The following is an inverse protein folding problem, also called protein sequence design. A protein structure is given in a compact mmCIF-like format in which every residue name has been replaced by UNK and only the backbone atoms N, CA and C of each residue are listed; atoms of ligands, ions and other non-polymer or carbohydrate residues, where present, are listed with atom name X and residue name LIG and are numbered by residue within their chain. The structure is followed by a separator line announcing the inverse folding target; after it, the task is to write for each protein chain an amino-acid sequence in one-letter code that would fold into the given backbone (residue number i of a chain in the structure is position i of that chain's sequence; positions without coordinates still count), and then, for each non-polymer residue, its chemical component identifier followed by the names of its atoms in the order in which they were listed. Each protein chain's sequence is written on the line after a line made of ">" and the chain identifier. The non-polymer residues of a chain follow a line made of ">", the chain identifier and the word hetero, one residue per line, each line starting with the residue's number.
data_IF_591827886801
#
_entry.id   IF_591827886801
#
_cell.length_a   1.000
_cell.length_b   1.000
_cell.length_c   1.000
_cell.angle_alpha   90.00
_cell.angle_beta   90.00
_cell.angle_gamma   90.00
#
_symmetry.space_group_name_H-M   'P 1'
#
loop_
_entity.id
_entity.type
_entity.pdbx_description
1 polymer ?
#
# COMPACT_ATOMS: atom_id res chain seq x y z
N UNK A 1 -11.45 -0.73 -13.25
CA UNK A 1 -10.83 0.47 -12.02
C UNK A 1 -12.44 1.01 -11.72
N UNK A 2 -12.79 1.07 -10.31
CA UNK A 2 -13.85 1.56 -9.91
C UNK A 2 -13.96 3.13 -9.75
N UNK A 3 -12.44 3.84 -10.31
CA UNK A 3 -12.33 5.52 -10.67
C UNK A 3 -12.13 5.56 -11.97
N UNK A 4 -12.62 6.53 -12.75
CA UNK A 4 -12.68 6.71 -14.05
C UNK A 4 -10.88 7.32 -14.48
N UNK A 5 -10.77 7.87 -15.71
CA UNK A 5 -9.04 8.03 -15.80
C UNK A 5 -9.38 9.13 -14.83
N UNK A 6 -7.96 9.18 -14.59
CA UNK A 6 -7.55 10.87 -14.04
C UNK A 6 -7.74 11.85 -14.84
N UNK A 7 -7.86 13.44 -14.16
CA UNK A 7 -7.91 14.01 -15.43
C UNK A 7 -6.66 14.84 -15.84
N UNK A 8 -6.82 14.76 -17.26
CA UNK A 8 -5.27 15.21 -18.15
C UNK A 8 -4.56 16.38 -17.49
N UNK A 9 -3.04 16.12 -17.37
CA UNK A 9 -2.60 16.66 -17.06
C UNK A 9 -2.08 16.70 -15.07
N UNK A 10 -2.53 15.42 -14.60
CA UNK A 10 -2.87 14.99 -13.45
C UNK A 10 -1.18 14.76 -13.02
N UNK A 11 -0.66 15.79 -11.79
CA UNK A 11 0.45 15.17 -11.90
C UNK A 11 0.27 13.70 -10.50
N UNK A 12 0.66 12.95 -11.23
CA UNK A 12 0.76 11.72 -10.37
C UNK A 12 2.19 11.53 -9.66
N UNK A 13 2.61 12.30 -8.89
CA UNK A 13 3.37 12.23 -7.60
C UNK A 13 2.66 12.30 -6.52
N UNK A 14 1.37 13.44 -6.34
CA UNK A 14 0.21 13.37 -5.42
C UNK A 14 -0.61 12.35 -5.17
N UNK A 15 -0.87 11.47 -5.96
CA UNK A 15 -2.09 10.03 -6.26
C UNK A 15 -1.11 9.29 -5.53
N UNK A 16 0.17 8.96 -5.94
CA UNK A 16 0.88 8.00 -5.67
C UNK A 16 1.70 8.27 -4.24
N UNK A 17 1.72 9.14 -3.59
CA UNK A 17 2.17 9.60 -2.27
C UNK A 17 0.76 9.30 -1.62
N UNK A 18 -0.38 9.84 -1.75
CA UNK A 18 -1.39 9.24 -1.22
C UNK A 18 -1.81 7.81 -0.60
N UNK A 19 -1.32 7.04 -2.60
CA UNK A 19 -1.28 5.72 -1.91
C UNK A 19 -0.18 5.06 -0.89
N UNK A 20 1.31 5.77 -1.16
CA UNK A 20 2.13 4.92 -0.66
C UNK A 20 1.65 5.13 1.27
N UNK A 21 1.40 6.74 1.50
CA UNK A 21 1.29 6.77 2.78
C UNK A 21 -0.35 6.13 3.90
N UNK A 22 -1.41 6.08 2.95
CA UNK A 22 -2.21 4.99 2.86
C UNK A 22 -1.93 3.81 3.43
N UNK A 23 -1.18 2.84 2.55
CA UNK A 23 -0.84 1.87 3.40
C UNK A 23 0.13 1.38 4.03
N UNK A 24 1.44 2.25 4.22
CA UNK A 24 2.39 2.45 5.38
C UNK A 24 1.32 2.45 6.74
N UNK A 25 0.08 3.45 7.05
CA UNK A 25 -0.59 3.83 8.14
C UNK A 25 -1.32 2.50 8.29
N UNK A 26 -2.07 1.73 7.27
CA UNK A 26 -2.58 0.35 7.15
C UNK A 26 -1.84 -0.77 7.67
N UNK A 27 -0.62 -0.76 7.64
CA UNK A 27 0.89 -1.47 7.99
C UNK A 27 0.95 -1.10 9.46
N UNK A 28 1.09 0.09 9.85
CA UNK A 28 1.51 0.40 11.16
C UNK A 28 0.42 -0.10 12.06
N UNK A 29 -0.60 0.42 12.13
CA UNK A 29 -2.07 -0.29 12.80
C UNK A 29 -2.38 -1.92 12.50
N UNK A 30 -1.72 -2.67 11.14
CA UNK A 30 -1.77 -3.74 10.99
C UNK A 30 -0.73 -4.46 12.11
N UNK A 31 0.14 -4.00 12.47
CA UNK A 31 1.34 -4.67 13.29
C UNK A 31 0.36 -5.03 14.56
N UNK A 32 -0.45 -4.34 15.27
CA UNK A 32 -1.25 -4.42 16.62
C UNK A 32 -2.73 -4.93 16.37
N UNK A 33 -3.17 -5.28 15.13
CA UNK A 33 -4.80 -5.88 14.69
C UNK A 33 -5.09 -6.45 15.85
N UNK A 34 -6.47 -6.62 16.53
CA UNK A 34 -6.86 -7.34 17.32
C UNK A 34 -7.08 -8.60 15.96
N UNK A 35 -7.82 -9.99 16.60
CA UNK A 35 -8.09 -10.94 15.88
C UNK A 35 -9.45 -10.40 15.55
N UNK A 36 -10.05 -11.22 14.36
CA UNK A 36 -11.17 -10.95 13.55
C UNK A 36 -11.68 -9.60 13.03
N UNK A 37 -11.12 -8.19 13.37
CA UNK A 37 -10.74 -6.86 12.67
C UNK A 37 -11.25 -6.79 11.49
N UNK A 38 -11.56 -6.05 11.08
CA UNK A 38 -12.18 -5.82 9.73
C UNK A 38 -11.02 -5.87 8.49
N UNK A 39 -9.69 -5.26 9.12
CA UNK A 39 -8.51 -5.36 8.03
C UNK A 39 -7.85 -6.56 8.67
N UNK A 40 -7.35 -7.35 8.14
CA UNK A 40 -5.70 -7.86 7.94
C UNK A 40 -6.18 -9.45 7.12
N UNK A 41 -4.85 -10.16 7.20
CA UNK A 41 -4.83 -11.37 6.44
C UNK A 41 -6.14 -11.98 6.93
N UNK A 42 -7.04 -12.44 6.04
CA UNK A 42 -8.30 -13.25 6.87
C UNK A 42 -8.35 -14.59 6.03
N UNK A 43 -7.58 -15.68 6.31
CA UNK A 43 -7.96 -16.85 5.59
C UNK A 43 -8.61 -17.53 7.04
N UNK A 44 -8.68 -18.73 6.67
CA UNK A 44 -9.94 -19.61 7.54
C UNK A 44 -9.06 -19.84 9.17
N UNK A 45 -7.37 -20.10 8.83
CA UNK A 45 -6.94 -20.25 9.83
C UNK A 45 -6.31 -19.14 11.00
N UNK A 46 -6.45 -18.03 9.62
CA UNK A 46 -6.21 -16.93 10.98
C UNK A 46 -7.24 -16.40 11.49
N UNK A 47 -8.19 -16.78 11.70
CA UNK A 47 -9.55 -16.41 11.60
C UNK A 47 -9.96 -17.07 12.89
N UNK A 48 -9.42 -18.61 12.72
CA UNK A 48 -9.62 -19.56 14.11
C UNK A 48 -8.55 -19.01 15.31
N UNK A 49 -7.28 -18.98 14.55
CA UNK A 49 -6.22 -19.18 15.87
C UNK A 49 -5.30 -17.51 15.79
N UNK A 50 -5.47 -17.16 17.12
CA UNK A 50 -4.67 -15.67 17.48
C UNK A 50 -3.24 -15.71 17.57
N UNK A 51 -2.45 -16.49 17.49
CA UNK A 51 -1.22 -16.54 17.56
C UNK A 51 -0.79 -16.77 15.81
N UNK A 52 -1.50 -17.49 14.62
CA UNK A 52 -1.34 -17.05 13.38
C UNK A 52 -2.03 -15.96 13.12
N UNK A 53 -3.24 -15.39 13.13
CA UNK A 53 -3.63 -13.94 12.64
C UNK A 53 -2.44 -12.95 13.26
N UNK A 54 -1.54 -12.82 14.67
CA UNK A 54 -0.31 -12.27 14.73
C UNK A 54 0.64 -12.03 14.22
N UNK A 55 1.15 -13.54 13.86
CA UNK A 55 2.24 -13.67 12.86
C UNK A 55 1.64 -13.57 11.31
N UNK A 56 1.11 -13.53 10.86
CA UNK A 56 0.45 -13.34 9.58
C UNK A 56 -0.07 -11.72 9.15
N UNK A 57 -0.74 -10.93 10.35
CA UNK A 57 -1.01 -9.46 10.14
C UNK A 57 0.58 -8.87 10.44
N UNK A 58 1.28 -9.42 11.14
CA UNK A 58 2.47 -8.86 11.64
C UNK A 58 3.74 -9.06 9.90
N UNK A 59 3.82 -10.38 9.82
CA UNK A 59 4.65 -10.45 8.81
C UNK A 59 3.73 -9.13 7.46
N UNK A 60 2.62 -9.77 7.22
CA UNK A 60 2.34 -8.80 5.72
C UNK A 60 2.61 -7.43 6.13
N UNK A 61 2.47 -6.88 7.52
CA UNK A 61 2.09 -5.46 7.77
C UNK A 61 3.71 -4.81 7.79
N UNK A 62 4.70 -5.77 7.56
CA UNK A 62 6.37 -5.62 7.86
C UNK A 62 6.95 -6.16 6.42
N UNK A 63 6.20 -6.54 5.88
CA UNK A 63 6.76 -6.58 4.23
C UNK A 63 5.55 -5.17 3.37
N UNK A 64 4.39 -4.96 3.76
CA UNK A 64 4.14 -3.77 3.25
C UNK A 64 5.06 -2.20 3.54
N UNK A 65 5.07 -2.36 4.73
CA UNK A 65 6.48 -1.19 5.03
C UNK A 65 7.42 -0.87 4.89
N UNK A 66 8.33 -2.36 4.51
CA UNK A 66 9.44 -2.63 3.20
C UNK A 66 8.98 -2.39 1.85
N UNK A 67 7.82 -2.52 1.44
CA UNK A 67 7.77 -2.08 0.18
C UNK A 67 7.58 -0.42 -0.88
N UNK A 68 6.37 -0.07 0.36
CA UNK A 68 5.97 1.35 0.70
C UNK A 68 6.94 2.31 1.09
N UNK A 69 7.70 2.02 1.95
CA UNK A 69 8.75 2.82 2.37
C UNK A 69 9.74 3.62 1.21
N UNK A 70 10.47 2.50 0.46
CA UNK A 70 12.18 2.86 -0.69
C UNK A 70 10.56 3.23 -2.12
N UNK A 71 9.20 2.99 -2.14
CA UNK A 71 8.80 3.55 -3.38
C UNK A 71 8.47 5.18 -2.75
N UNK A 72 7.99 5.11 -1.49
CA UNK A 72 7.51 7.03 -1.10
C UNK A 72 8.66 7.66 -1.33
N UNK A 73 10.06 7.37 -0.89
CA UNK A 73 11.08 8.36 -0.84
C UNK A 73 11.60 8.33 -2.56
N UNK A 74 11.61 7.19 -3.35
CA UNK A 74 12.00 7.09 -4.84
C UNK A 74 10.65 8.20 -5.48
N UNK A 75 9.84 8.16 -5.21
CA UNK A 75 8.70 8.72 -5.57
C UNK A 75 9.02 10.76 -5.52
N UNK A 76 8.95 10.89 -3.87
CA UNK A 76 9.33 11.99 -3.70
C UNK A 76 11.04 12.66 -4.53
N UNK A 77 12.13 11.86 -4.44
CA UNK A 77 13.17 12.15 -5.35
C UNK A 77 12.84 12.60 -6.43
N UNK A 78 11.65 11.71 -7.35
CA UNK A 78 11.52 11.80 -8.52
C UNK A 78 10.57 12.90 -9.03
N UNK A 79 9.87 13.51 -8.13
CA UNK A 79 8.73 14.74 -7.93
C UNK A 79 10.10 16.01 -7.91
N UNK A 80 10.66 15.97 -6.78
CA UNK A 80 11.95 17.02 -6.37
C UNK A 80 12.95 16.86 -8.16
N UNK A 81 13.22 16.14 -8.88
CA UNK A 81 13.95 15.78 -9.61
C UNK A 81 13.42 16.43 -11.22
N UNK A 82 11.77 16.51 -10.85
CA UNK A 82 10.57 16.99 -11.74
C UNK A 82 10.83 15.91 -13.02
N UNK A 83 11.07 14.55 -12.96
CA UNK A 83 11.26 13.45 -14.16
C UNK A 83 9.69 12.84 -14.66
N UNK A 84 9.91 12.52 -15.23
CA UNK A 84 8.94 11.75 -16.17
C UNK A 84 7.84 10.96 -15.03
N UNK A 85 6.78 11.03 -15.25
CA UNK A 85 5.72 10.24 -14.37
C UNK A 85 5.20 9.13 -14.82
N UNK A 86 5.81 8.51 -15.83
CA UNK A 86 5.81 6.95 -16.26
C UNK A 86 6.24 6.30 -15.22
N UNK A 87 7.12 6.57 -13.91
CA UNK A 87 7.23 6.04 -12.89
C UNK A 87 6.36 5.63 -11.68
N UNK A 88 5.52 6.91 -11.65
CA UNK A 88 4.31 6.87 -10.76
C UNK A 88 3.51 6.35 -11.12
N UNK A 89 3.47 6.43 -12.60
CA UNK A 89 1.72 6.27 -13.14
C UNK A 89 2.15 4.27 -13.16
N UNK A 90 3.36 4.04 -13.34
CA UNK A 90 3.20 2.21 -13.23
C UNK A 90 3.42 1.71 -12.18
N UNK A 91 3.45 1.94 -10.86
CA UNK A 91 3.57 1.97 -9.74
C UNK A 91 1.97 2.20 -9.08
N UNK A 92 1.33 3.45 -9.75
CA UNK A 92 -0.05 2.79 -9.74
C UNK A 92 -0.94 1.44 -10.38
N UNK A 93 -0.72 1.06 -11.72
CA UNK A 93 -1.26 0.32 -12.32
C UNK A 93 -0.87 -0.99 -11.59
N UNK A 94 0.44 -1.11 -11.12
CA UNK A 94 0.80 -2.81 -9.99
C UNK A 94 0.09 -2.66 -9.27
N UNK A 95 0.13 -1.46 -8.41
CA UNK A 95 -0.90 -1.19 -7.11
C UNK A 95 -2.14 -2.01 -7.49
N UNK A 96 -2.73 -1.54 -8.46
CA UNK A 96 -4.42 -1.33 -8.88
C UNK A 96 -4.84 -2.49 -9.29
N UNK A 97 -3.52 -3.94 -10.02
CA UNK A 97 -3.82 -4.98 -10.51
C UNK A 97 -3.74 -5.77 -9.17
N UNK A 98 -2.52 -5.46 -8.47
CA UNK A 98 -2.25 -6.25 -7.30
C UNK A 98 -3.68 -6.49 -5.62
N UNK A 99 -4.36 -5.28 -6.08
CA UNK A 99 -5.60 -5.32 -5.49
C UNK A 99 -6.97 -6.03 -5.98
N UNK A 100 -6.50 -6.36 -7.21
CA UNK A 100 -7.85 -7.23 -7.76
C UNK A 100 -7.36 -8.97 -7.66
#
# INVERSE_FOLDING_TARGET
>A
MPFGPLPEGTNLYIPSTLVFVVYMLRAIVGMKVKQNYFFGVRTSESLSDPEIWKEANKKSSFLTLAFTLPLLIANIIFAILKLPESFPGTILIIFAIGMI
#
